data_IF_937281541213
#
_entry.id   IF_937281541213
#
_cell.length_a   1.000
_cell.length_b   1.000
_cell.length_c   1.000
_cell.angle_alpha   90.00
_cell.angle_beta   90.00
_cell.angle_gamma   90.00
#
_symmetry.space_group_name_H-M   'P 1'
#
loop_
_entity.id
_entity.type
_entity.pdbx_description
1 polymer ?
#
# COMPACT_ATOMS: atom_id res chain seq x y z
N UNK A 1 -13.85 -17.19 -11.27
CA UNK A 1 -14.42 -15.67 -11.64
C UNK A 1 -12.54 -14.72 -11.18
N UNK A 2 -12.03 -15.10 -10.15
CA UNK A 2 -10.47 -14.42 -10.24
C UNK A 2 -9.69 -14.20 -11.77
N UNK A 3 -9.46 -14.83 -12.25
CA UNK A 3 -8.52 -14.87 -13.30
C UNK A 3 -9.46 -14.12 -14.72
N UNK A 4 -10.85 -13.84 -14.77
CA UNK A 4 -11.39 -12.87 -15.86
C UNK A 4 -10.69 -11.38 -15.76
N UNK A 5 -10.75 -11.31 -13.88
CA UNK A 5 -10.51 -9.27 -13.29
C UNK A 5 -9.11 -9.32 -13.76
N UNK A 6 -8.28 -10.41 -14.18
CA UNK A 6 -6.29 -10.23 -14.00
C UNK A 6 -6.67 -10.26 -15.78
N UNK A 7 -7.53 -11.09 -16.26
CA UNK A 7 -7.05 -10.60 -18.06
C UNK A 7 -7.95 -9.57 -18.71
N UNK A 8 -8.66 -9.07 -17.78
CA UNK A 8 -9.25 -7.69 -18.05
C UNK A 8 -8.24 -6.61 -17.68
N UNK A 9 -7.34 -6.95 -16.62
CA UNK A 9 -6.59 -5.46 -16.06
C UNK A 9 -5.42 -5.64 -17.38
N UNK A 10 -4.78 -6.48 -17.59
CA UNK A 10 -3.84 -7.27 -18.14
C UNK A 10 -4.05 -6.46 -19.73
N UNK A 11 -5.05 -6.98 -20.46
CA UNK A 11 -5.60 -6.10 -21.67
C UNK A 11 -5.46 -4.38 -21.83
N UNK A 12 -6.51 -4.24 -20.05
CA UNK A 12 -6.25 -2.75 -20.31
C UNK A 12 -5.27 -1.87 -20.39
N UNK A 13 -4.13 -2.79 -19.71
CA UNK A 13 -2.87 -1.95 -19.50
C UNK A 13 -2.06 -2.37 -20.55
N UNK A 14 -2.37 -3.42 -21.57
CA UNK A 14 -1.68 -3.47 -22.96
C UNK A 14 -2.18 -2.60 -23.48
N UNK A 15 -3.27 -2.30 -24.07
CA UNK A 15 -3.99 -1.18 -24.64
C UNK A 15 -3.31 0.13 -24.68
N UNK A 16 -3.59 0.28 -23.62
CA UNK A 16 -3.26 1.54 -22.80
C UNK A 16 -1.87 2.10 -22.69
N UNK A 17 -0.49 1.00 -22.58
CA UNK A 17 0.74 1.33 -22.49
C UNK A 17 1.33 1.43 -24.13
N UNK A 18 0.42 0.66 -24.99
CA UNK A 18 0.65 0.29 -26.58
C UNK A 18 1.38 1.61 -27.05
N UNK A 19 2.64 1.91 -27.66
CA UNK A 19 3.17 3.19 -27.83
C UNK A 19 3.42 4.67 -27.19
N UNK A 20 3.61 3.91 -26.19
CA UNK A 20 4.85 4.90 -24.78
C UNK A 20 6.09 4.50 -24.74
N UNK A 21 6.73 5.38 -24.57
CA UNK A 21 8.11 5.22 -24.07
C UNK A 21 8.65 3.89 -22.42
N UNK A 22 7.44 3.72 -22.21
CA UNK A 22 7.41 2.47 -21.60
C UNK A 22 6.68 1.10 -22.20
N UNK A 23 7.04 0.82 -22.80
CA UNK A 23 6.27 -0.46 -23.96
C UNK A 23 7.09 -1.73 -23.15
N UNK A 24 8.01 -1.96 -23.23
CA UNK A 24 8.63 -3.24 -22.35
C UNK A 24 7.89 -3.32 -20.98
N UNK A 25 7.83 -2.04 -20.34
CA UNK A 25 7.15 -3.05 -18.55
C UNK A 25 5.91 -2.94 -19.19
N UNK A 26 5.09 -2.31 -20.32
CA UNK A 26 3.33 -1.95 -20.16
C UNK A 26 3.67 -3.97 -20.72
N UNK A 27 4.26 -4.36 -21.44
CA UNK A 27 4.13 -5.67 -22.01
C UNK A 27 4.14 -6.78 -21.15
N UNK A 28 5.51 -6.63 -20.05
CA UNK A 28 5.63 -7.37 -18.85
C UNK A 28 4.68 -7.42 -17.91
N UNK A 29 4.02 -6.77 -18.00
CA UNK A 29 2.91 -6.18 -16.87
C UNK A 29 1.99 -6.91 -17.17
N UNK A 30 1.04 -6.97 -18.74
CA UNK A 30 0.37 -7.31 -19.44
C UNK A 30 0.64 -8.75 -19.27
N UNK A 31 1.65 -9.44 -19.86
CA UNK A 31 1.96 -10.36 -19.98
C UNK A 31 2.00 -11.36 -18.38
N UNK A 32 2.13 -10.90 -17.28
CA UNK A 32 2.29 -11.49 -15.89
C UNK A 32 0.90 -11.97 -15.78
N UNK A 33 -0.10 -10.40 -15.80
CA UNK A 33 -1.31 -10.55 -15.30
C UNK A 33 -2.39 -11.78 -16.65
N UNK A 34 -1.81 -11.44 -17.54
CA UNK A 34 -2.62 -12.48 -18.42
C UNK A 34 -1.78 -14.34 -18.02
N UNK A 35 -0.51 -14.15 -17.70
CA UNK A 35 -0.57 -15.79 -17.32
C UNK A 35 -0.51 -15.62 -15.79
N UNK A 36 -0.45 -15.04 -15.40
CA UNK A 36 -1.53 -15.22 -13.72
C UNK A 36 -3.01 -15.28 -13.85
N UNK A 37 -3.71 -14.93 -15.23
CA UNK A 37 -5.23 -15.17 -14.67
C UNK A 37 -5.07 -16.65 -15.47
N UNK A 38 -4.15 -17.45 -16.57
CA UNK A 38 -4.41 -18.32 -17.29
C UNK A 38 -3.89 -19.29 -15.55
N UNK A 39 -3.01 -19.34 -15.07
CA UNK A 39 -2.56 -20.18 -13.88
C UNK A 39 -3.29 -20.48 -12.68
N UNK A 40 -4.40 -19.30 -12.48
CA UNK A 40 -5.40 -19.86 -11.73
C UNK A 40 -6.57 -20.81 -12.46
N UNK A 41 -6.28 -20.80 -13.64
CA UNK A 41 -7.48 -22.16 -13.87
C UNK A 41 -6.72 -23.85 -13.30
N UNK A 42 -5.68 -23.62 -13.17
CA UNK A 42 -5.08 -24.97 -12.94
C UNK A 42 -5.74 -25.66 -11.66
N UNK A 43 -5.72 -24.35 -10.37
CA UNK A 43 -6.35 -24.59 -9.09
C UNK A 43 -7.50 -25.33 -9.71
N UNK A 44 -8.37 -25.31 -10.58
CA UNK A 44 -9.60 -26.09 -10.71
C UNK A 44 -10.09 -27.34 -11.32
N UNK A 45 -8.74 -27.63 -11.46
CA UNK A 45 -8.25 -29.24 -12.36
C UNK A 45 -7.53 -29.67 -11.87
N UNK A 46 -6.98 -29.43 -10.44
CA UNK A 46 -5.73 -30.20 -9.71
C UNK A 46 -6.63 -31.14 -8.75
N UNK A 47 -8.06 -31.45 -8.40
CA UNK A 47 -8.83 -32.49 -7.96
C UNK A 47 -9.40 -33.18 -8.76
N UNK A 48 -9.91 -32.96 -10.01
CA UNK A 48 -10.49 -34.26 -10.90
C UNK A 48 -9.51 -34.16 -11.47
N UNK A 49 -9.13 -35.97 -11.70
CA UNK A 49 -8.82 -36.61 -12.96
C UNK A 49 -8.93 -36.02 -13.96
N UNK A 50 -8.01 -35.54 -14.98
CA UNK A 50 -8.63 -34.92 -15.61
C UNK A 50 -9.41 -35.84 -16.98
N UNK A 51 -10.89 -36.19 -17.09
CA UNK A 51 -11.54 -36.54 -17.99
C UNK A 51 -10.61 -36.97 -19.24
N UNK A 52 -11.00 -37.80 -20.03
CA UNK A 52 -10.47 -38.16 -21.40
C UNK A 52 -11.02 -36.77 -22.02
N UNK A 53 -11.22 -35.83 -21.94
CA UNK A 53 -11.56 -35.02 -23.03
C UNK A 53 -10.22 -33.93 -23.32
N UNK A 54 -9.97 -34.50 -24.35
CA UNK A 54 -9.23 -33.17 -25.26
C UNK A 54 -8.61 -31.54 -24.82
N UNK A 55 -10.06 -30.83 -25.15
CA UNK A 55 -10.08 -29.96 -24.61
C UNK A 55 -9.59 -29.31 -23.24
N UNK A 56 -10.06 -29.89 -22.32
CA UNK A 56 -9.43 -29.53 -20.74
C UNK A 56 -7.86 -30.15 -20.51
N UNK A 57 -7.42 -31.27 -21.87
CA UNK A 57 -6.11 -31.17 -21.31
C UNK A 57 -5.49 -30.40 -22.20
N UNK A 58 -5.79 -29.86 -23.40
CA UNK A 58 -5.41 -29.00 -23.64
C UNK A 58 -5.06 -27.35 -22.64
N UNK A 59 -6.48 -26.98 -22.29
CA UNK A 59 -6.57 -26.27 -20.88
C UNK A 59 -5.40 -26.26 -19.82
N UNK A 60 -5.48 -27.18 -19.58
CA UNK A 60 -4.28 -27.80 -18.84
C UNK A 60 -2.61 -27.47 -18.64
N UNK A 61 -3.01 -28.16 -19.70
CA UNK A 61 -1.17 -27.76 -20.41
C UNK A 61 -0.98 -26.36 -20.65
N UNK A 62 -1.80 -25.99 -21.22
CA UNK A 62 -1.31 -23.84 -21.41
C UNK A 62 -1.29 -23.35 -19.86
N UNK A 63 -2.24 -24.17 -19.13
CA UNK A 63 -2.18 -23.44 -17.76
C UNK A 63 -1.05 -23.97 -17.31
N UNK A 64 -0.60 -25.17 -17.18
CA UNK A 64 0.96 -25.68 -16.69
C UNK A 64 2.01 -24.64 -16.84
N UNK A 65 2.13 -24.34 -18.49
CA UNK A 65 3.07 -24.11 -19.35
C UNK A 65 2.99 -22.18 -18.60
N UNK A 66 1.87 -21.44 -18.88
CA UNK A 66 1.81 -20.36 -18.34
C UNK A 66 2.45 -20.61 -16.65
N UNK A 67 2.61 -21.27 -16.08
CA UNK A 67 3.05 -20.98 -14.33
C UNK A 67 4.42 -20.99 -14.96
N UNK A 68 5.44 -21.83 -15.44
CA UNK A 68 6.84 -22.11 -16.22
C UNK A 68 7.25 -20.51 -16.23
N UNK A 69 6.68 -20.04 -16.90
CA UNK A 69 6.51 -18.57 -18.11
C UNK A 69 6.53 -17.58 -16.51
N UNK A 70 5.53 -17.37 -15.47
CA UNK A 70 5.23 -16.49 -15.07
C UNK A 70 6.75 -15.77 -14.13
N UNK A 71 7.24 -17.17 -13.40
CA UNK A 71 8.46 -16.97 -12.16
C UNK A 71 9.47 -16.14 -13.49
N UNK A 72 10.17 -16.58 -14.92
CA UNK A 72 11.14 -15.62 -15.30
C UNK A 72 10.57 -14.52 -15.51
N UNK A 73 9.33 -14.26 -16.31
CA UNK A 73 8.72 -12.82 -16.11
C UNK A 73 8.45 -11.94 -15.22
N UNK A 74 8.42 -12.86 -13.99
CA UNK A 74 8.35 -11.89 -12.72
C UNK A 74 9.63 -11.03 -12.21
N UNK A 75 10.82 -12.11 -12.27
CA UNK A 75 11.98 -11.76 -12.03
C UNK A 75 12.13 -10.53 -13.17
N UNK A 76 11.99 -10.79 -14.41
CA UNK A 76 12.49 -9.62 -15.22
C UNK A 76 11.81 -8.74 -14.74
N UNK A 77 10.34 -8.25 -14.60
CA UNK A 77 9.59 -7.14 -14.06
C UNK A 77 10.30 -6.45 -12.90
N UNK A 78 10.67 -7.65 -11.57
CA UNK A 78 10.88 -6.75 -10.61
C UNK A 78 12.49 -6.46 -10.65
N UNK A 79 13.31 -6.62 -11.65
CA UNK A 79 14.85 -6.26 -11.76
C UNK A 79 14.89 -5.36 -13.03
N UNK A 80 14.09 -5.62 -13.47
CA UNK A 80 13.86 -3.73 -14.82
C UNK A 80 12.71 -2.74 -14.33
N UNK A 81 11.77 -2.79 -13.31
CA UNK A 81 11.08 -2.17 -13.16
C UNK A 81 12.11 -0.78 -11.97
N UNK A 82 11.74 0.62 -12.33
CA UNK A 82 10.65 1.07 -13.04
C UNK A 82 11.20 1.86 -14.33
N UNK A 83 12.16 1.25 -14.89
CA UNK A 83 12.88 2.05 -15.82
C UNK A 83 13.06 0.96 -17.04
N UNK A 84 12.65 -0.29 -17.22
CA UNK A 84 12.91 -0.99 -18.01
C UNK A 84 14.11 -1.28 -18.45
N UNK A 85 14.97 -1.05 -18.00
CA UNK A 85 16.66 -1.57 -17.77
C UNK A 85 17.18 -2.57 -16.54
N UNK A 86 18.35 -2.90 -16.99
CA UNK A 86 18.87 -3.50 -15.78
C UNK A 86 19.66 -2.87 -15.55
N UNK A 87 19.84 -2.82 -14.14
CA UNK A 87 20.96 -1.74 -13.33
C UNK A 87 21.26 -2.37 -12.01
N UNK A 88 22.38 -3.10 -11.75
CA UNK A 88 23.61 -2.86 -13.08
C UNK A 88 23.39 -3.77 -13.98
N UNK A 89 24.12 -3.63 -14.84
CA UNK A 89 24.02 -4.57 -15.90
C UNK A 89 24.31 -5.76 -16.07
N UNK A 90 24.91 -6.60 -15.10
CA UNK A 90 24.95 -7.88 -14.43
C UNK A 90 23.57 -8.50 -14.00
N UNK A 91 22.83 -7.67 -13.56
CA UNK A 91 21.53 -7.83 -12.63
C UNK A 91 20.29 -8.98 -13.53
N UNK A 92 20.74 -9.43 -14.91
CA UNK A 92 19.88 -9.96 -15.86
C UNK A 92 20.27 -11.66 -15.08
N UNK A 93 21.56 -11.53 -14.57
CA UNK A 93 21.96 -13.12 -14.37
C UNK A 93 20.83 -13.75 -12.90
N UNK A 94 20.44 -12.67 -12.14
CA UNK A 94 19.34 -13.12 -10.93
C UNK A 94 18.19 -13.63 -12.08
N UNK A 95 17.60 -13.39 -13.20
CA UNK A 95 16.58 -13.98 -13.53
C UNK A 95 17.42 -15.83 -13.51
N UNK A 96 18.35 -16.38 -13.74
CA UNK A 96 18.91 -17.61 -14.01
C UNK A 96 18.53 -17.69 -12.36
N UNK A 97 18.86 -17.58 -11.27
CA UNK A 97 18.63 -17.58 -10.26
C UNK A 97 17.33 -17.82 -10.17
N UNK A 98 16.12 -17.10 -10.68
CA UNK A 98 15.19 -17.38 -10.44
C UNK A 98 14.37 -18.78 -11.19
N UNK A 99 15.37 -18.83 -12.23
CA UNK A 99 14.78 -20.69 -12.75
C UNK A 99 15.12 -21.39 -12.16
N UNK A 100 16.74 -21.46 -11.61
CA UNK A 100 16.86 -22.00 -10.56
C UNK A 100 16.29 -22.58 -9.52
N UNK A 101 15.87 -21.22 -8.43
CA UNK A 101 15.10 -21.48 -7.33
C UNK A 101 13.76 -22.79 -8.07
N UNK A 102 12.74 -22.47 -9.35
CA UNK A 102 11.81 -22.59 -9.86
C UNK A 102 12.17 -23.86 -10.04
N UNK A 103 13.28 -24.34 -11.07
CA UNK A 103 13.58 -25.96 -11.34
C UNK A 103 13.63 -26.55 -9.94
N UNK A 104 14.31 -25.98 -8.92
CA UNK A 104 14.48 -26.91 -7.80
C UNK A 104 13.38 -26.99 -6.71
N UNK A 105 12.29 -25.81 -6.99
CA UNK A 105 10.91 -26.17 -6.58
C UNK A 105 10.50 -27.44 -7.10
N UNK A 106 10.59 -27.78 -8.36
CA UNK A 106 9.55 -28.64 -9.24
C UNK A 106 10.60 -29.69 -8.92
N UNK A 107 11.50 -30.55 -8.09
CA UNK A 107 12.65 -31.47 -8.05
C UNK A 107 12.03 -31.70 -6.41
N UNK A 108 11.86 -30.43 -5.61
CA UNK A 108 11.61 -30.45 -4.20
C UNK A 108 10.22 -30.77 -4.34
N UNK A 109 8.99 -30.75 -4.97
CA UNK A 109 7.87 -31.27 -4.99
C UNK A 109 7.89 -32.74 -5.49
N UNK A 110 8.45 -33.63 -6.40
CA UNK A 110 8.90 -34.65 -6.29
C UNK A 110 8.83 -36.02 -5.32
N UNK A 111 9.40 -35.25 -4.21
CA UNK A 111 9.45 -36.03 -2.47
C UNK A 111 10.43 -36.42 -2.78
N UNK A 112 11.66 -36.07 -3.82
CA UNK A 112 12.85 -37.83 -4.29
C UNK A 112 14.24 -37.07 -2.79
N UNK A 113 14.13 -35.80 -2.21
CA UNK A 113 14.94 -35.82 -1.19
C UNK A 113 14.26 -35.43 0.25
N UNK A 114 13.03 -36.26 0.31
CA UNK A 114 12.28 -36.06 1.31
C UNK A 114 11.87 -34.72 2.09
N UNK A 115 11.78 -34.69 3.62
CA UNK A 115 11.75 -33.01 4.67
C UNK A 115 12.62 -32.04 3.75
N UNK A 116 14.19 -32.36 3.05
CA UNK A 116 15.40 -31.38 3.45
C UNK A 116 15.47 -30.69 2.31
N UNK A 117 14.41 -31.30 1.76
CA UNK A 117 14.13 -30.64 0.09
C UNK A 117 13.55 -29.37 0.15
N UNK A 118 12.21 -28.64 1.32
CA UNK A 118 11.69 -28.09 1.84
C UNK A 118 12.38 -26.90 2.65
N UNK A 119 13.88 -26.90 3.42
CA UNK A 119 14.61 -26.51 4.18
C UNK A 119 16.00 -25.71 3.11
N UNK A 120 15.85 -26.70 2.30
CA UNK A 120 17.11 -25.95 1.22
C UNK A 120 16.24 -25.34 -0.15
N UNK A 121 15.22 -25.35 0.05
CA UNK A 121 14.08 -24.26 -0.97
C UNK A 121 14.05 -23.15 0.05
N UNK A 122 13.99 -23.22 1.09
CA UNK A 122 13.60 -22.06 1.65
C UNK A 122 14.98 -21.51 1.92
N UNK A 123 16.32 -21.97 1.83
CA UNK A 123 17.29 -21.51 1.82
C UNK A 123 17.32 -20.51 -0.24
N UNK A 124 17.25 -21.19 -0.58
CA UNK A 124 17.37 -20.86 -1.98
C UNK A 124 16.50 -19.63 -1.94
N UNK A 125 15.08 -19.46 -1.59
CA UNK A 125 13.97 -18.47 -1.60
C UNK A 125 14.70 -17.51 -0.93
N UNK A 126 15.20 -17.51 0.12
CA UNK A 126 16.03 -16.32 0.71
C UNK A 126 16.98 -15.50 0.09
N UNK A 127 17.75 -16.64 -0.80
CA UNK A 127 18.85 -16.07 -1.23
C UNK A 127 18.42 -15.41 -2.58
N UNK A 128 17.26 -15.22 -3.68
CA UNK A 128 16.78 -15.53 -4.98
C UNK A 128 16.19 -13.78 -4.31
N UNK A 129 14.90 -14.07 -3.69
CA UNK A 129 14.24 -12.89 -2.73
C UNK A 129 15.29 -11.77 -2.03
N UNK A 130 16.25 -12.31 -1.25
CA UNK A 130 17.61 -11.10 -0.43
C UNK A 130 17.84 -10.22 -1.73
N UNK A 131 18.51 -11.07 -2.78
CA UNK A 131 19.06 -10.66 -4.13
C UNK A 131 18.28 -9.49 -4.77
N UNK A 132 17.21 -9.85 -5.30
CA UNK A 132 16.64 -9.44 -5.61
C UNK A 132 16.17 -7.87 -5.25
N UNK A 133 15.50 -8.26 -3.81
CA UNK A 133 15.37 -7.10 -2.91
C UNK A 133 16.69 -5.88 -3.07
N UNK A 134 18.08 -6.54 -2.77
CA UNK A 134 19.17 -5.95 -2.80
C UNK A 134 19.81 -5.13 -4.20
N UNK A 135 18.93 -5.70 -5.00
CA UNK A 135 19.35 -4.64 -6.27
C UNK A 135 18.34 -3.46 -6.38
N UNK A 136 16.81 -3.94 -5.75
CA UNK A 136 16.13 -2.46 -5.98
C UNK A 136 16.12 -1.61 -4.56
N UNK A 137 16.87 -1.69 -3.53
CA UNK A 137 17.79 -1.20 -2.54
C UNK A 137 18.75 -0.37 -3.47
N UNK A 138 19.40 -1.04 -4.05
CA UNK A 138 20.89 -0.16 -4.92
C UNK A 138 20.10 0.72 -5.68
N UNK A 139 19.39 0.15 -6.66
CA UNK A 139 18.28 1.12 -7.57
C UNK A 139 17.99 2.43 -7.09
N UNK A 140 17.23 2.07 -6.21
CA UNK A 140 16.65 3.27 -5.37
C UNK A 140 17.53 4.02 -4.52
N UNK A 141 18.39 3.82 -3.96
CA UNK A 141 19.91 4.97 -3.32
C UNK A 141 20.30 5.60 -4.34
N UNK A 142 20.81 4.91 -5.69
CA UNK A 142 21.82 5.27 -6.49
C UNK A 142 21.54 5.49 -7.82
N UNK A 143 20.28 5.01 -7.98
CA UNK A 143 20.04 5.10 -9.76
C UNK A 143 18.51 6.03 -9.77
N UNK A 144 17.97 5.79 -9.08
CA UNK A 144 16.74 6.48 -9.13
C UNK A 144 16.21 7.85 -9.54
N UNK A 145 15.53 8.42 -10.21
CA UNK A 145 15.22 10.06 -10.83
C UNK A 145 13.86 9.71 -9.41
N UNK A 146 13.66 11.01 -9.40
CA UNK A 146 12.97 11.72 -8.38
C UNK A 146 11.21 10.81 -8.55
N UNK A 147 10.60 10.73 -9.88
CA UNK A 147 9.57 10.22 -9.91
C UNK A 147 9.61 8.55 -10.12
N UNK A 148 10.62 7.95 -10.26
CA UNK A 148 10.97 6.77 -10.56
C UNK A 148 10.76 6.19 -9.16
N UNK A 149 11.12 6.73 -8.11
CA UNK A 149 11.23 6.62 -6.38
C UNK A 149 9.64 6.58 -5.93
N UNK A 150 8.98 7.14 -6.75
CA UNK A 150 7.41 7.24 -6.43
C UNK A 150 6.97 6.14 -6.88
N UNK A 151 7.09 5.60 -7.98
CA UNK A 151 6.96 4.19 -8.77
C UNK A 151 7.25 3.16 -7.85
N UNK A 152 8.20 3.03 -6.87
CA UNK A 152 8.48 1.89 -6.67
C UNK A 152 8.37 1.85 -5.12
N UNK A 153 7.23 3.18 -4.94
CA UNK A 153 6.60 2.96 -3.88
C UNK A 153 5.36 2.56 -4.06
N UNK A 154 4.67 2.84 -4.41
CA UNK A 154 3.11 2.41 -5.29
C UNK A 154 3.83 0.57 -5.61
N UNK A 155 4.44 0.39 -5.86
CA UNK A 155 4.88 -1.12 -5.75
C UNK A 155 5.10 -1.57 -4.53
N UNK A 156 5.90 -1.38 -3.86
CA UNK A 156 5.73 -1.66 -2.90
C UNK A 156 4.66 -1.37 -1.52
N UNK A 157 3.86 -0.68 -1.73
CA UNK A 157 3.01 -0.28 -1.02
C UNK A 157 1.74 -1.52 -1.21
N UNK A 158 1.55 -1.91 -2.45
CA UNK A 158 0.78 -2.55 -3.14
C UNK A 158 0.98 -4.26 -2.74
N UNK A 159 2.73 -4.29 -3.09
CA UNK A 159 3.16 -5.74 -2.41
C UNK A 159 2.69 -5.73 -0.53
N UNK A 160 3.16 -4.86 -0.43
CA UNK A 160 2.64 -4.53 1.37
C UNK A 160 1.50 -4.74 2.18
N UNK A 161 0.59 -4.49 0.93
CA UNK A 161 -1.07 -4.26 1.35
C UNK A 161 -1.05 -6.17 1.30
N UNK A 162 -1.07 -6.46 0.07
CA UNK A 162 -1.50 -7.77 -0.42
C UNK A 162 -0.67 -8.81 0.30
N UNK A 163 0.54 -8.88 1.54
CA UNK A 163 1.30 -9.64 2.54
C UNK A 163 0.50 -9.85 3.50
N UNK A 164 0.21 -8.47 4.11
CA UNK A 164 -0.67 -8.03 5.07
C UNK A 164 -2.18 -8.49 4.68
N UNK A 165 -2.55 -8.76 3.98
CA UNK A 165 -4.09 -9.27 4.02
C UNK A 165 -4.13 -10.93 3.80
N UNK A 166 -3.32 -11.17 3.30
CA UNK A 166 -2.80 -12.67 3.40
C UNK A 166 -2.07 -12.98 4.50
N UNK A 167 -1.12 -12.35 5.47
CA UNK A 167 -0.83 -13.01 6.56
C UNK A 167 -2.16 -12.64 7.85
N UNK A 168 -2.88 -11.58 7.85
CA UNK A 168 -4.47 -11.40 8.18
C UNK A 168 -5.10 -12.69 8.29
N UNK A 169 -5.29 -13.14 6.74
CA UNK A 169 -6.73 -14.34 6.27
C UNK A 169 -5.60 -16.02 7.12
N UNK A 170 -4.01 -15.77 6.83
CA UNK A 170 -3.69 -16.97 7.54
C UNK A 170 -3.94 -16.97 9.51
N UNK A 171 -3.50 -15.45 9.62
CA UNK A 171 -3.39 -15.90 11.53
C UNK A 171 -5.13 -15.81 11.78
N UNK A 172 -6.08 -15.61 10.92
CA UNK A 172 -7.57 -15.58 11.28
C UNK A 172 -7.77 -17.15 11.16
N UNK A 173 -7.54 -17.96 10.19
CA UNK A 173 -8.03 -19.33 9.94
C UNK A 173 -6.84 -20.12 11.23
N UNK A 174 -5.84 -20.11 11.53
CA UNK A 174 -5.15 -20.63 12.48
C UNK A 174 -5.90 -20.64 13.77
N UNK A 175 -6.05 -19.14 14.44
CA UNK A 175 -6.58 -18.98 15.36
C UNK A 175 -8.55 -19.33 15.81
N UNK A 176 -8.69 -19.77 14.78
CA UNK A 176 -10.45 -19.94 14.71
C UNK A 176 -10.00 -21.30 13.91
N UNK A 177 -9.75 -22.48 14.02
CA UNK A 177 -10.08 -23.79 13.48
C UNK A 177 -11.03 -24.54 13.04
N UNK A 178 -12.56 -23.36 14.41
CA UNK A 178 -13.78 -23.60 13.01
C UNK A 178 -13.88 -23.31 11.93
N UNK A 179 -13.88 -21.84 11.08
CA UNK A 179 -13.81 -21.93 9.84
C UNK A 179 -12.55 -22.29 9.51
N UNK A 180 -11.10 -23.23 9.38
CA UNK A 180 -10.20 -23.48 8.65
C UNK A 180 -10.78 -25.22 8.45
N UNK A 181 -12.30 -25.36 8.48
CA UNK A 181 -12.76 -26.55 8.49
C UNK A 181 -13.02 -26.95 6.42
N UNK A 182 -12.76 -27.84 5.99
CA UNK A 182 -12.72 -27.93 5.02
C UNK A 182 -14.33 -27.49 4.12
N UNK A 183 -15.19 -27.53 4.64
CA UNK A 183 -16.69 -27.33 4.74
C UNK A 183 -16.93 -26.02 4.83
N UNK A 184 -16.53 -25.12 5.42
CA UNK A 184 -16.88 -24.07 6.24
C UNK A 184 -16.23 -23.03 5.04
N UNK A 185 -17.67 -22.13 4.59
CA UNK A 185 -17.80 -20.88 3.88
C UNK A 185 -16.12 -20.05 3.43
N UNK A 186 -15.92 -19.98 4.71
CA UNK A 186 -14.58 -19.35 4.77
C UNK A 186 -13.58 -20.30 4.13
N UNK A 187 -13.61 -21.04 4.39
CA UNK A 187 -12.09 -22.06 3.72
C UNK A 187 -12.56 -22.20 1.83
N UNK A 188 -13.67 -22.37 1.35
CA UNK A 188 -14.00 -22.05 0.05
C UNK A 188 -14.12 -20.75 -0.35
N UNK A 189 -13.97 -19.39 0.62
CA UNK A 189 -14.06 -18.57 -0.07
C UNK A 189 -12.55 -18.13 -0.32
N UNK A 190 -12.04 -18.18 0.70
CA UNK A 190 -10.30 -18.50 0.77
C UNK A 190 -9.86 -19.13 -0.77
N UNK A 191 -10.03 -20.76 -0.86
CA UNK A 191 -9.27 -21.16 -2.29
C UNK A 191 -10.15 -20.37 -3.05
N UNK A 192 -11.12 -19.35 -3.17
CA UNK A 192 -11.54 -19.17 -4.56
C UNK A 192 -11.21 -17.82 -4.40
N UNK A 193 -11.16 -17.25 -3.65
CA UNK A 193 -10.86 -15.92 -3.67
C UNK A 193 -9.25 -15.00 -3.64
N UNK A 194 -8.66 -16.26 -2.83
CA UNK A 194 -7.40 -15.92 -1.68
C UNK A 194 -6.13 -15.32 -2.95
N UNK A 195 -6.29 -16.10 -4.08
CA UNK A 195 -5.74 -15.28 -5.38
C UNK A 195 -5.49 -13.41 -5.29
N UNK A 196 -7.43 -13.45 -5.24
CA UNK A 196 -7.49 -11.80 -5.90
C UNK A 196 -6.99 -10.97 -4.62
N UNK A 197 -6.88 -11.78 -2.69
CA UNK A 197 -6.33 -10.75 -2.25
C UNK A 197 -5.12 -10.40 -1.96
N UNK A 198 -3.97 -11.18 -3.15
CA UNK A 198 -2.74 -10.98 -3.01
C UNK A 198 -2.21 -9.97 -4.23
N UNK A 199 -3.09 -10.75 -5.30
CA UNK A 199 -2.77 -10.42 -7.08
C UNK A 199 -3.57 -8.63 -7.02
N UNK A 200 -4.68 -8.63 -6.63
CA UNK A 200 -5.12 -7.65 -6.94
C UNK A 200 -4.88 -6.22 -6.51
N UNK A 201 -4.67 -5.96 -5.16
CA UNK A 201 -3.32 -5.00 -4.42
C UNK A 201 -2.37 -4.57 -5.23
N UNK A 202 -1.99 -5.42 -5.31
CA UNK A 202 -0.89 -5.70 -6.89
C UNK A 202 -0.69 -5.27 -8.25
N UNK A 203 -2.09 -5.12 -8.52
CA UNK A 203 -2.09 -5.34 -10.14
C UNK A 203 -2.50 -4.03 -10.29
N UNK A 204 -3.78 -3.66 -8.97
CA UNK A 204 -3.83 -1.87 -9.18
C UNK A 204 -2.51 -0.85 -8.72
N UNK A 205 -2.14 -1.17 -7.38
CA UNK A 205 -0.90 -0.61 -7.52
C UNK A 205 -0.01 -0.23 -8.76
N UNK A 206 0.64 -1.28 -9.74
CA UNK A 206 1.33 -1.21 -10.78
C UNK A 206 0.42 -0.55 -11.75
N UNK A 207 -0.59 -0.95 -12.16
CA UNK A 207 -1.83 -0.30 -12.82
C UNK A 207 -1.46 1.08 -12.53
N UNK A 208 -1.85 1.71 -11.58
CA UNK A 208 -0.96 3.15 -10.90
C UNK A 208 -0.01 4.16 -10.99
N UNK A 209 1.04 2.96 -11.01
CA UNK A 209 2.35 3.69 -11.00
C UNK A 209 2.70 3.87 -12.26
N UNK A 210 2.17 3.01 -13.49
CA UNK A 210 2.82 2.69 -15.20
C UNK A 210 1.72 3.72 -15.62
N UNK A 211 0.27 4.19 -15.32
CA UNK A 211 -0.53 5.37 -16.24
C UNK A 211 -0.53 6.38 -15.41
N UNK A 212 -0.51 6.84 -14.09
CA UNK A 212 -0.22 8.21 -13.48
C UNK A 212 0.99 8.58 -13.59
N UNK A 213 1.90 8.66 -14.85
CA UNK A 213 3.03 9.62 -14.75
C UNK A 213 2.60 11.17 -14.07
N UNK A 214 3.61 11.39 -12.81
CA UNK A 214 3.24 12.77 -11.99
C UNK A 214 2.47 12.55 -10.90
N UNK A 215 2.47 11.74 -10.12
CA UNK A 215 1.82 10.88 -8.71
C UNK A 215 2.44 11.65 -7.66
N UNK A 216 2.08 12.96 -7.33
CA UNK A 216 2.32 13.58 -6.34
C UNK A 216 2.35 13.93 -5.48
N UNK A 217 1.71 12.89 -4.55
CA UNK A 217 0.91 12.61 -3.34
C UNK A 217 0.82 11.42 -2.95
N UNK A 218 1.55 10.50 -3.40
CA UNK A 218 1.57 9.24 -2.89
C UNK A 218 2.10 8.98 -1.20
N UNK A 219 3.09 10.01 -1.15
CA UNK A 219 3.85 10.19 0.46
C UNK A 219 2.52 10.54 1.07
N UNK A 220 1.61 10.87 0.95
CA UNK A 220 0.17 11.62 2.25
C UNK A 220 -0.60 10.14 2.17
N UNK A 221 -0.66 8.80 0.97
CA UNK A 221 -1.55 8.18 0.82
C UNK A 221 -0.85 7.48 2.16
N UNK A 222 0.46 6.78 1.40
CA UNK A 222 1.39 6.04 2.20
C UNK A 222 1.35 6.15 3.90
N UNK A 223 1.50 7.67 4.21
CA UNK A 223 1.31 8.43 5.71
C UNK A 223 0.01 7.87 6.01
N UNK A 224 -1.19 8.10 5.52
CA UNK A 224 -2.40 8.17 5.98
C UNK A 224 -2.83 6.70 6.48
N UNK A 225 -1.95 5.89 5.55
CA UNK A 225 -2.58 4.36 5.36
C UNK A 225 -1.43 3.59 6.66
N UNK A 226 -0.68 4.03 6.28
CA UNK A 226 0.55 3.31 7.54
C UNK A 226 0.09 3.48 8.94
N UNK A 227 -0.55 5.34 9.19
CA UNK A 227 -1.38 5.80 10.31
C UNK A 227 -2.91 4.72 10.92
N UNK A 228 -3.35 4.80 9.32
CA UNK A 228 -5.00 3.73 10.03
C UNK A 228 -4.69 2.79 9.54
N UNK A 229 -3.55 1.93 9.43
CA UNK A 229 -3.11 0.50 8.91
C UNK A 229 -2.36 0.35 10.45
N UNK A 230 -1.63 0.93 11.20
CA UNK A 230 -0.88 0.93 12.49
C UNK A 230 -2.09 0.95 13.42
N UNK A 231 -3.08 1.42 13.19
CA UNK A 231 -3.79 1.92 14.40
C UNK A 231 -4.82 0.13 14.50
N UNK A 232 -5.27 -0.01 12.90
CA UNK A 232 -5.86 -1.27 12.69
C UNK A 232 -5.51 -2.74 13.51
N UNK A 233 -4.02 -2.55 12.85
CA UNK A 233 -3.17 -3.83 13.61
C UNK A 233 -3.03 -3.73 14.75
N UNK A 234 -3.12 -2.30 15.70
CA UNK A 234 -2.42 -2.66 16.68
C UNK A 234 -4.20 -3.15 17.60
N UNK A 235 -5.37 -2.15 16.98
CA UNK A 235 -6.88 -2.91 17.32
C UNK A 235 -6.82 -4.46 17.40
N UNK A 236 -6.76 -4.97 16.43
CA UNK A 236 -6.98 -6.57 15.61
C UNK A 236 -6.12 -7.15 17.09
N UNK A 237 -4.59 -6.73 16.95
CA UNK A 237 -3.67 -7.39 18.04
C UNK A 237 -4.23 -7.47 19.13
N UNK A 238 -4.59 -6.61 19.90
CA UNK A 238 -5.39 -6.37 21.21
C UNK A 238 -6.82 -6.97 21.55
N UNK A 239 -7.26 -7.20 20.27
CA UNK A 239 -8.87 -8.03 20.46
C UNK A 239 -8.14 -9.31 20.25
N UNK A 240 -7.31 -9.92 19.46
CA UNK A 240 -7.25 -10.99 19.00
C UNK A 240 -6.16 -11.76 20.34
N UNK A 241 -5.50 -10.95 21.03
CA UNK A 241 -4.88 -11.02 22.22
C UNK A 241 -6.03 -11.08 23.44
N UNK A 242 -7.23 -10.42 23.65
CA UNK A 242 -7.75 -10.74 24.26
C UNK A 242 -8.59 -12.22 24.02
N UNK A 243 -9.03 -12.32 22.82
CA UNK A 243 -9.73 -13.24 22.75
C UNK A 243 -9.06 -14.56 23.62
N UNK A 244 -7.62 -14.91 22.62
CA UNK A 244 -6.93 -16.23 23.36
C UNK A 244 -6.93 -15.83 24.89
N UNK A 245 -6.44 -14.98 25.24
CA UNK A 245 -6.53 -14.53 26.90
C UNK A 245 -7.70 -15.28 27.67
N UNK A 246 -8.70 -14.58 27.36
CA UNK A 246 -9.93 -15.01 27.69
C UNK A 246 -10.29 -16.54 27.76
N UNK A 247 -9.81 -17.17 26.14
CA UNK A 247 -9.80 -18.58 26.10
C UNK A 247 -9.08 -19.43 26.94
N UNK A 248 -8.03 -18.71 27.15
CA UNK A 248 -6.86 -20.00 27.79
C UNK A 248 -7.26 -19.67 29.35
N UNK A 249 -7.80 -18.49 30.30
CA UNK A 249 -8.33 -18.50 31.30
C UNK A 249 -9.80 -19.26 31.50
N UNK A 250 -10.62 -19.39 30.43
CA UNK A 250 -11.69 -20.23 30.97
C UNK A 250 -11.53 -21.53 30.30
N UNK A 251 -10.41 -22.14 29.60
CA UNK A 251 -10.03 -23.69 29.45
C UNK A 251 -9.54 -24.04 30.22
N UNK A 252 -8.98 -23.39 31.65
CA UNK A 252 -8.19 -23.37 32.74
C UNK A 252 -9.38 -23.50 34.00
N UNK A 253 -10.75 -23.32 34.02
CA UNK A 253 -11.40 -22.99 34.68
C UNK A 253 -12.57 -24.11 34.50
N UNK A 254 -13.07 -24.41 33.20
CA UNK A 254 -14.03 -24.74 32.34
C UNK A 254 -13.87 -26.41 31.34
N UNK A 255 -13.82 -27.38 32.04
CA UNK A 255 -14.00 -28.76 31.10
C UNK A 255 -15.37 -28.77 30.24
N UNK A 256 -14.29 -29.41 28.60
CA UNK A 256 -14.88 -29.56 27.71
C UNK A 256 -15.93 -29.87 27.37
N UNK A 257 -16.92 -30.47 27.84
CA UNK A 257 -18.14 -31.38 27.98
C UNK A 257 -19.32 -30.76 28.04
N UNK A 258 -19.46 -29.40 28.19
CA UNK A 258 -20.55 -28.70 28.68
C UNK A 258 -21.01 -27.86 27.15
N UNK A 259 -21.82 -28.16 26.28
CA UNK A 259 -22.18 -26.72 25.21
C UNK A 259 -23.00 -25.73 25.36
N UNK A 260 -23.38 -25.78 26.74
CA UNK A 260 -23.74 -24.55 27.26
C UNK A 260 -22.72 -23.52 28.55
N UNK A 261 -21.44 -24.14 28.50
CA UNK A 261 -20.12 -23.23 28.55
C UNK A 261 -19.31 -22.99 27.59
N UNK A 262 -19.48 -23.09 26.33
CA UNK A 262 -18.85 -22.05 24.84
C UNK A 262 -19.97 -21.20 24.96
N UNK A 263 -21.49 -21.31 24.89
CA UNK A 263 -22.06 -20.45 24.44
C UNK A 263 -22.13 -19.04 25.96
N UNK A 264 -21.85 -19.46 27.00
CA UNK A 264 -21.54 -18.26 28.15
C UNK A 264 -20.07 -17.83 27.81
N UNK A 265 -19.51 -18.46 27.56
CA UNK A 265 -17.92 -18.04 27.08
C UNK A 265 -17.91 -17.07 26.26
N UNK A 266 -18.96 -17.26 24.83
CA UNK A 266 -18.80 -16.80 23.92
C UNK A 266 -19.45 -15.37 24.02
N UNK A 267 -20.81 -15.85 24.87
CA UNK A 267 -21.65 -14.59 25.39
C UNK A 267 -20.62 -13.18 26.08
N UNK A 268 -19.90 -14.09 26.95
CA UNK A 268 -19.07 -13.11 27.98
C UNK A 268 -17.51 -12.82 27.21
N UNK A 269 -17.12 -12.99 25.90
CA UNK A 269 -16.38 -12.45 25.25
C UNK A 269 -17.17 -11.70 23.92
N UNK A 270 -17.85 -11.44 23.43
CA UNK A 270 -18.95 -10.34 23.16
C UNK A 270 -19.28 -9.27 23.90
N UNK A 271 -19.89 -9.32 25.28
CA UNK A 271 -19.79 -8.50 26.20
C UNK A 271 -18.68 -7.54 26.37
N UNK A 272 -17.67 -8.03 27.06
CA UNK A 272 -16.77 -7.56 27.09
C UNK A 272 -15.91 -6.86 25.87
N UNK A 273 -16.51 -6.88 24.67
CA UNK A 273 -15.73 -6.55 23.52
C UNK A 273 -15.80 -4.88 23.27
N UNK A 274 -17.65 -4.66 23.56
CA UNK A 274 -17.81 -3.13 23.11
C UNK A 274 -17.34 -2.11 24.24
N UNK A 275 -16.88 -2.08 25.54
CA UNK A 275 -16.35 -1.25 26.32
C UNK A 275 -14.47 -1.63 26.23
N UNK A 276 -13.73 -2.29 25.79
CA UNK A 276 -12.33 -2.83 25.31
C UNK A 276 -12.48 -1.78 23.98
N UNK A 277 -13.31 -2.11 22.92
CA UNK A 277 -12.72 -1.27 21.80
C UNK A 277 -12.61 0.45 21.88
N UNK A 278 -13.75 0.52 22.78
CA UNK A 278 -13.83 2.61 23.09
C UNK A 278 -12.96 2.78 23.78
N UNK A 279 -12.18 1.71 24.64
CA UNK A 279 -11.19 1.83 25.47
C UNK A 279 -9.84 2.43 24.57
N UNK A 280 -9.16 1.50 23.98
CA UNK A 280 -8.04 1.46 22.48
C UNK A 280 -8.53 2.23 21.67
N UNK A 281 -9.62 2.80 21.25
CA UNK A 281 -9.68 3.65 20.82
C UNK A 281 -9.62 4.90 20.66
N UNK A 282 -9.99 5.60 22.32
CA UNK A 282 -9.72 6.69 22.30
C UNK A 282 -8.16 6.87 23.23
N UNK A 283 -7.64 6.05 23.31
CA UNK A 283 -5.87 5.20 23.73
C UNK A 283 -5.26 6.03 22.46
N UNK A 284 -5.70 5.53 21.29
CA UNK A 284 -5.38 5.44 20.16
C UNK A 284 -5.58 6.95 19.27
N UNK A 285 -6.29 7.43 19.34
CA UNK A 285 -6.95 8.78 19.06
C UNK A 285 -6.31 9.62 19.98
N UNK A 286 -5.77 9.50 21.19
CA UNK A 286 -5.17 10.91 22.21
C UNK A 286 -3.84 10.83 21.79
N UNK A 287 -3.15 9.56 21.32
CA UNK A 287 -1.70 8.82 21.38
C UNK A 287 -1.72 9.85 19.61
N UNK A 288 -2.93 9.56 18.81
CA UNK A 288 -2.28 9.90 17.42
C UNK A 288 -2.78 11.38 16.74
N UNK A 289 -4.39 11.38 17.21
CA UNK A 289 -4.73 12.91 17.14
C UNK A 289 -3.86 13.80 17.63
N UNK A 290 -2.73 13.79 18.64
CA UNK A 290 -2.38 14.87 19.16
C UNK A 290 -2.45 16.30 18.35
N UNK A 291 -1.48 16.06 17.21
CA UNK A 291 -1.55 17.39 16.34
C UNK A 291 -2.60 18.21 16.20
N UNK A 292 -4.03 17.26 15.50
CA UNK A 292 -4.95 17.69 15.01
C UNK A 292 -5.98 18.14 16.06
N UNK A 293 -5.77 17.70 17.19
CA UNK A 293 -6.80 17.80 18.46
C UNK A 293 -5.73 19.09 18.87
N UNK A 294 -4.47 19.67 19.20
CA UNK A 294 -3.74 20.39 19.39
C UNK A 294 -4.46 21.75 18.40
N UNK A 295 -4.77 21.41 16.39
CA UNK A 295 -4.62 22.35 16.40
C UNK A 295 -6.31 22.80 16.09
N UNK A 296 -7.07 21.85 16.48
CA UNK A 296 -8.44 22.47 16.44
C UNK A 296 -8.58 23.46 17.82
N UNK A 297 -7.69 22.93 18.73
CA UNK A 297 -7.70 23.69 20.21
C UNK A 297 -7.11 24.99 19.74
N UNK A 298 -6.18 24.97 19.67
CA UNK A 298 -5.37 26.59 19.02
C UNK A 298 -6.32 27.24 18.06
N UNK A 299 -6.52 27.23 16.87
CA UNK A 299 -7.89 27.58 16.34
C UNK A 299 -9.15 27.72 17.10
N UNK A 300 -9.55 26.93 18.13
CA UNK A 300 -10.89 27.95 18.88
C UNK A 300 -10.57 28.29 19.93
N UNK A 301 -8.75 28.44 20.61
CA UNK A 301 -8.94 29.42 21.74
C UNK A 301 -7.96 30.59 21.02
N UNK A 302 -7.74 30.48 19.37
CA UNK A 302 -7.23 31.89 18.43
C UNK A 302 -8.91 32.50 18.02
N UNK A 303 -9.87 31.44 17.71
CA UNK A 303 -11.47 32.03 17.35
C UNK A 303 -11.91 32.69 18.65
N UNK A 304 -11.64 32.18 20.27
CA UNK A 304 -11.95 33.05 21.30
C UNK A 304 -11.26 34.44 21.49
N UNK A 305 -9.92 34.25 21.45
CA UNK A 305 -9.09 35.34 21.67
C UNK A 305 -9.61 37.08 20.69
N UNK A 306 -9.32 35.92 19.29
CA UNK A 306 -10.10 36.88 18.30
C UNK A 306 -11.21 37.73 18.45
N UNK A 307 -12.23 37.07 19.61
CA UNK A 307 -13.86 37.82 19.68
C UNK A 307 -13.87 38.50 20.72
N UNK A 308 -12.81 38.55 21.64
CA UNK A 308 -12.80 39.60 22.76
C UNK A 308 -11.50 40.75 22.64
N UNK A 309 -10.36 40.81 21.62
CA UNK A 309 -9.73 41.87 21.08
C UNK A 309 -9.51 42.76 20.05
N UNK A 310 -10.86 43.84 20.17
CA UNK A 310 -10.98 44.53 18.98
C UNK A 310 -9.97 45.78 18.93
N UNK A 311 -8.58 45.27 18.44
CA UNK A 311 -7.95 46.93 18.40
C UNK A 311 -6.50 46.16 17.32
N UNK A 312 -7.50 46.46 15.83
CA UNK A 312 -6.38 46.27 14.45
C UNK A 312 -5.31 46.65 14.72
N UNK A 313 -4.44 47.46 15.35
CA UNK A 313 -3.45 47.43 15.16
C UNK A 313 -2.20 45.52 16.07
N UNK A 314 -3.00 45.49 17.00
CA UNK A 314 -2.62 44.29 17.63
C UNK A 314 -2.96 42.85 16.44
N UNK A 315 -4.02 42.96 15.74
CA UNK A 315 -4.01 41.67 14.91
C UNK A 315 -2.86 41.61 13.77
N UNK A 316 -2.88 42.76 13.55
CA UNK A 316 -1.30 42.61 12.72
C UNK A 316 -0.04 42.26 13.14
N UNK A 317 0.34 42.48 14.37
CA UNK A 317 1.89 42.02 14.95
C UNK A 317 1.20 40.89 15.03
N UNK A 318 0.33 40.03 15.45
CA UNK A 318 -0.11 38.74 16.13
C UNK A 318 0.09 37.85 14.77
N UNK A 319 -0.93 38.52 13.23
CA UNK A 319 -0.89 38.35 12.38
C UNK A 319 0.96 37.65 11.85
N UNK A 320 1.62 38.75 11.57
CA UNK A 320 3.01 38.48 11.37
C UNK A 320 3.75 37.42 12.43
N UNK A 321 3.81 37.93 13.90
CA UNK A 321 4.53 36.65 14.58
C UNK A 321 4.05 35.24 13.90
N UNK A 322 2.59 35.57 13.95
CA UNK A 322 2.21 33.27 14.02
C UNK A 322 3.03 33.02 12.55
N UNK A 323 2.95 33.50 11.27
CA UNK A 323 3.61 33.51 10.01
C UNK A 323 4.55 33.07 10.02
N UNK A 324 5.47 33.80 10.68
CA UNK A 324 6.92 34.00 10.90
C UNK A 324 7.12 32.64 11.99
N UNK A 325 6.22 32.12 13.09
CA UNK A 325 6.40 30.89 13.96
C UNK A 325 6.26 30.11 13.00
N UNK A 326 5.09 29.72 11.94
CA UNK A 326 4.76 28.31 11.75
C UNK A 326 5.26 28.25 10.55
N UNK A 327 5.72 29.28 9.78
CA UNK A 327 6.19 28.85 8.08
C UNK A 327 7.58 29.78 8.20
N UNK A 328 8.49 29.87 9.05
CA UNK A 328 9.38 30.79 8.72
C UNK A 328 10.05 31.03 7.50
N UNK A 329 9.58 32.36 6.87
CA UNK A 329 9.94 32.61 5.51
C UNK A 329 10.84 33.80 5.78
N UNK A 330 11.88 33.74 4.57
CA UNK A 330 12.94 34.78 4.78
C UNK A 330 12.74 36.34 5.01
N UNK A 331 11.64 36.63 4.14
CA UNK A 331 10.57 38.15 4.51
C UNK A 331 8.84 38.05 3.98
N UNK A 332 8.74 38.53 5.05
CA UNK A 332 7.21 38.68 5.07
C UNK A 332 6.99 40.48 4.55
N UNK A 333 5.72 40.94 4.21
CA UNK A 333 5.20 41.90 3.65
C UNK A 333 3.80 41.85 3.59
N UNK A 334 2.62 42.86 4.42
CA UNK A 334 1.47 42.98 4.98
C UNK A 334 0.73 43.77 3.84
N UNK A 335 0.01 44.39 2.82
CA UNK A 335 -0.45 45.42 2.27
C UNK A 335 -1.75 45.33 2.90
N UNK A 336 -2.27 46.41 3.35
CA UNK A 336 -3.59 46.57 3.61
C UNK A 336 -4.49 47.83 2.26
N UNK A 337 -5.60 47.55 2.30
CA UNK A 337 -6.03 48.33 1.70
C UNK A 337 -6.30 50.22 1.83
N UNK A 338 -5.50 50.94 1.83
CA UNK A 338 -6.41 51.84 2.57
C UNK A 338 -7.94 52.17 1.31
N UNK A 339 -8.72 52.58 2.62
CA UNK A 339 -10.43 52.72 2.58
C UNK A 339 -10.17 54.31 2.04
N UNK A 340 -10.71 54.50 0.41
CA UNK A 340 -11.02 55.87 0.00
C UNK A 340 -10.70 56.44 0.97
N UNK A 341 -10.43 57.95 0.38
CA UNK A 341 -10.56 59.21 1.26
C UNK A 341 -11.80 59.91 -0.16
N UNK A 342 -12.74 60.35 0.62
CA UNK A 342 -13.99 61.28 0.76
C UNK A 342 -13.92 62.00 -0.75
N UNK A 343 -14.92 61.90 -1.74
CA UNK A 343 -15.19 62.46 -3.00
C UNK A 343 -15.79 63.52 -2.80
N UNK A 344 -14.69 64.93 -2.44
CA UNK A 344 -14.87 66.05 -2.30
C UNK A 344 -13.90 66.89 -2.59
N UNK A 345 -12.98 67.44 -3.96
CA UNK A 345 -12.74 68.30 -4.14
C UNK A 345 -12.06 67.44 -5.39
N UNK A 346 -13.50 68.09 -7.06
CA UNK A 346 -12.38 68.72 -8.23
C UNK A 346 -11.60 70.01 -8.24
N UNK A 347 -11.15 69.98 -9.10
CA UNK A 347 -10.63 71.80 -9.34
C UNK A 347 -9.42 72.46 -8.79
N UNK A 348 -8.16 71.68 -9.36
CA UNK A 348 -7.79 72.68 -9.63
C UNK A 348 -6.31 72.48 -10.66
N UNK A 349 -6.35 72.50 -12.43
CA UNK A 349 -4.89 72.70 -13.16
C UNK A 349 -3.98 73.62 -12.59
N UNK A 350 -2.90 73.07 -13.00
CA UNK A 350 -1.84 73.77 -13.78
C UNK A 350 -0.31 73.75 -14.00
N UNK A 351 -0.13 73.02 -15.40
CA UNK A 351 1.09 73.46 -16.03
C UNK A 351 2.58 72.45 -14.85
N UNK A 352 2.95 71.58 -16.53
CA UNK A 352 4.51 71.62 -17.50
C UNK A 352 5.54 70.86 -16.83
N UNK A 353 6.28 70.14 -17.97
CA UNK A 353 7.30 69.44 -17.44
C UNK A 353 8.47 69.90 -17.73
N UNK A 354 10.13 69.52 -16.92
CA UNK A 354 11.07 69.42 -17.60
C UNK A 354 12.10 68.42 -16.77
N UNK A 355 13.34 67.72 -17.37
CA UNK A 355 14.48 67.58 -17.67
C UNK A 355 15.44 68.06 -16.34
N UNK A 356 15.92 67.10 -16.13
CA UNK A 356 17.58 66.91 -16.25
C UNK A 356 18.53 65.53 -15.77
N UNK A 357 19.31 64.89 -16.34
CA UNK A 357 20.41 64.31 -16.28
C UNK A 357 21.54 65.09 -15.32
N UNK A 358 21.82 64.17 -14.24
CA UNK A 358 23.86 64.27 -14.46
C UNK A 358 23.90 63.01 -13.41
N UNK A 359 24.47 61.95 -13.97
CA UNK A 359 26.02 62.25 -13.24
C UNK A 359 26.74 62.59 -12.21
N UNK A 360 27.18 61.72 -11.70
CA UNK A 360 28.34 62.24 -10.67
C UNK A 360 28.61 62.59 -9.16
N UNK A 361 29.49 60.59 -9.40
CA UNK A 361 30.32 60.74 -8.16
C UNK A 361 30.14 61.21 -6.71
N UNK A 362 30.70 60.22 -5.74
CA UNK A 362 31.60 60.38 -4.90
C UNK A 362 31.47 58.68 -4.87
#
# INVERSE_FOLDING_TARGET
MASLVFLVIGVLIFWRLWGTSHELLGLLTSFIFITIALTGITGVFEGESVSPNPFLQVAFTISSISFFVLFPCLAAFLLTFPNGRFAPRWSWLFILLWLGQFAFFIVADTGIFGSASYSLLAGVVLVTWGSTLSIQVYRYARVYTYSERQQTKWLVFGLTLGLLLTAGSTIIGNLLPQLSRPDSPYQLLMNNLGGLIIFLPLSLSIGIALLRYRLWNIDIIINRTLVYGTLTVVLTAVYVGLIIGLQALLRGVISQDNGVAIVISTLAIAALFQPLRSRIQKIIDRRFYRRKYDAARTLAAFSATLRDEVNLDQLREELVVAVQETMQPSHVSLWLRPTEPDRGQQENWISTPAAHTKEGIL
#
